data_IF_119548282892
#
_entry.id   IF_119548282892
#
_cell.length_a   1.000
_cell.length_b   1.000
_cell.length_c   1.000
_cell.angle_alpha   90.00
_cell.angle_beta   90.00
_cell.angle_gamma   90.00
#
_symmetry.space_group_name_H-M   'P 1'
#
loop_
_entity.id
_entity.type
_entity.pdbx_description
1 polymer ?
#
# COMPACT_ATOMS: atom_id res chain seq x y z
N UNK A 1 12.86 -16.12 1.00
CA UNK A 1 11.97 -16.76 -0.50
C UNK A 1 12.72 -15.61 -1.71
N UNK A 2 12.23 -16.24 -2.92
CA UNK A 2 12.92 -15.75 -3.83
C UNK A 2 12.44 -15.03 -4.45
N UNK A 3 12.35 -13.63 -5.10
CA UNK A 3 11.82 -12.51 -5.90
C UNK A 3 12.13 -13.25 -7.42
N UNK A 4 11.07 -13.74 -8.34
CA UNK A 4 11.41 -13.67 -9.54
C UNK A 4 11.41 -12.81 -10.76
N UNK A 5 10.00 -12.00 -10.34
CA UNK A 5 10.12 -10.63 -11.49
C UNK A 5 9.62 -9.70 -10.57
N UNK A 6 10.19 -8.61 -11.26
CA UNK A 6 9.61 -7.47 -11.17
C UNK A 6 9.19 -6.17 -12.50
N UNK A 7 8.71 -5.17 -12.44
CA UNK A 7 7.95 -4.53 -13.42
C UNK A 7 7.50 -3.33 -12.70
N UNK A 8 7.78 -2.46 -13.21
CA UNK A 8 7.41 -0.71 -13.26
C UNK A 8 6.18 -0.71 -13.73
N UNK A 9 5.28 0.29 -12.83
CA UNK A 9 4.33 0.37 -13.65
C UNK A 9 4.59 1.33 -14.67
N UNK A 10 3.42 0.98 -15.77
CA UNK A 10 3.73 1.67 -16.94
C UNK A 10 3.48 3.54 -16.95
N UNK A 11 2.44 3.44 -15.87
CA UNK A 11 1.62 4.93 -15.60
C UNK A 11 1.81 5.49 -14.76
N UNK A 12 3.36 5.19 -13.53
CA UNK A 12 3.65 6.02 -12.47
C UNK A 12 5.17 5.67 -12.11
N UNK A 13 5.84 6.59 -12.37
CA UNK A 13 7.27 6.17 -11.77
C UNK A 13 7.82 6.42 -10.63
N UNK A 14 7.13 6.22 -9.55
CA UNK A 14 7.62 5.66 -8.26
C UNK A 14 6.78 4.27 -8.18
N UNK A 15 6.17 3.50 -8.75
CA UNK A 15 5.47 2.48 -8.64
C UNK A 15 6.51 1.29 -9.28
N UNK A 16 6.31 0.47 -8.59
CA UNK A 16 7.18 -0.73 -8.91
C UNK A 16 5.97 -2.02 -8.17
N UNK A 17 6.23 -3.11 -8.99
CA UNK A 17 5.12 -4.31 -8.13
C UNK A 17 6.72 -5.84 -8.50
N UNK A 18 6.50 -6.80 -7.83
CA UNK A 18 7.41 -7.69 -7.40
C UNK A 18 6.38 -9.23 -6.99
N UNK A 19 7.46 -10.18 -7.22
CA UNK A 19 6.61 -11.57 -7.00
C UNK A 19 7.37 -12.59 -6.97
N UNK A 20 7.02 -13.29 -5.53
CA UNK A 20 8.13 -14.62 -5.52
C UNK A 20 7.73 -16.43 -5.49
N UNK A 21 8.13 -17.20 -5.02
CA UNK A 21 7.67 -18.12 -3.95
C UNK A 21 6.91 -18.09 -2.77
N UNK A 22 7.05 -17.03 -2.34
CA UNK A 22 5.78 -16.83 -1.21
C UNK A 22 4.24 -16.61 -1.38
N UNK A 23 4.14 -16.64 -2.56
CA UNK A 23 2.77 -16.29 -3.51
C UNK A 23 2.16 -15.54 -3.31
N UNK A 24 2.95 -14.42 -2.77
CA UNK A 24 2.76 -12.37 -2.49
C UNK A 24 3.15 -12.10 -3.71
N UNK A 25 2.33 -10.61 -4.26
CA UNK A 25 2.43 -10.13 -5.34
C UNK A 25 3.02 -8.38 -4.19
N UNK A 26 4.06 -7.75 -4.13
CA UNK A 26 3.95 -6.92 -3.61
C UNK A 26 3.94 -5.38 -4.56
N UNK A 27 3.11 -4.63 -4.37
CA UNK A 27 3.35 -3.22 -4.76
C UNK A 27 3.99 -2.07 -4.08
N UNK A 28 4.74 -1.26 -4.48
CA UNK A 28 6.27 -0.55 -3.73
C UNK A 28 5.30 1.01 -4.20
N UNK A 29 5.69 1.55 -3.31
CA UNK A 29 5.62 3.08 -4.23
C UNK A 29 6.95 3.97 -3.70
N UNK A 30 7.88 4.11 -4.32
CA UNK A 30 9.47 4.87 -3.99
C UNK A 30 9.22 6.13 -3.61
N UNK A 31 7.94 6.85 -3.64
CA UNK A 31 7.97 8.22 -3.01
C UNK A 31 8.45 7.94 -1.47
N UNK A 32 7.55 6.92 -0.74
CA UNK A 32 7.04 6.94 0.28
C UNK A 32 8.24 6.79 1.25
N UNK A 33 9.56 6.63 0.44
CA UNK A 33 10.93 5.92 1.46
C UNK A 33 11.00 7.22 2.07
N UNK A 34 11.76 6.56 3.31
CA UNK A 34 11.97 7.87 4.39
C UNK A 34 10.94 8.34 5.16
N UNK A 35 9.98 8.17 4.95
CA UNK A 35 8.72 8.64 6.04
C UNK A 35 8.25 7.67 6.84
N UNK A 36 8.10 8.35 7.96
CA UNK A 36 8.18 8.12 9.27
C UNK A 36 6.49 7.74 9.83
N UNK A 37 7.14 6.03 9.93
CA UNK A 37 5.92 5.58 10.38
C UNK A 37 5.77 4.80 12.40
N UNK A 38 4.16 4.67 12.21
CA UNK A 38 3.83 4.31 13.78
C UNK A 38 4.91 3.01 14.15
N UNK A 39 5.19 2.77 15.59
CA UNK A 39 5.86 1.39 15.54
C UNK A 39 4.76 0.36 14.89
N UNK A 40 3.66 0.67 15.04
CA UNK A 40 3.06 -0.79 15.28
C UNK A 40 2.88 -1.05 13.07
N UNK A 41 3.12 0.23 12.55
CA UNK A 41 2.65 0.18 10.89
C UNK A 41 4.43 -0.62 10.68
N UNK A 42 5.51 -0.42 11.35
CA UNK A 42 6.68 -0.20 10.58
C UNK A 42 6.93 -2.08 10.94
N UNK A 43 6.10 -2.57 11.49
CA UNK A 43 5.86 -4.29 11.94
C UNK A 43 5.49 -4.85 10.89
N UNK A 44 4.63 -4.19 10.22
CA UNK A 44 4.00 -5.09 8.50
C UNK A 44 4.87 -4.03 7.53
N UNK A 45 5.85 -3.91 7.25
CA UNK A 45 6.70 -3.50 6.39
C UNK A 45 7.20 -1.86 6.60
N UNK A 46 7.92 -1.66 5.33
CA UNK A 46 8.84 -0.24 5.57
C UNK A 46 7.73 0.58 4.77
N UNK A 47 7.74 1.93 4.61
CA UNK A 47 6.98 2.83 4.21
C UNK A 47 6.62 2.86 2.93
N UNK A 48 7.76 1.93 2.08
CA UNK A 48 7.38 2.02 0.83
C UNK A 48 6.50 0.87 0.26
N UNK A 49 6.00 0.01 1.21
CA UNK A 49 5.31 -0.87 0.95
C UNK A 49 4.04 -0.83 0.76
N UNK A 50 3.11 -0.58 -0.41
CA UNK A 50 1.94 0.30 -0.62
C UNK A 50 0.73 -0.99 -0.53
N UNK A 51 0.96 -2.27 -0.96
CA UNK A 51 0.10 -3.16 -0.91
C UNK A 51 0.42 -4.31 -1.10
N UNK A 52 -0.09 -5.60 -0.40
CA UNK A 52 0.12 -7.09 -0.62
C UNK A 52 -1.18 -7.56 -1.07
N UNK A 53 -0.40 -8.44 -2.74
CA UNK A 53 -2.23 -9.19 -3.35
C UNK A 53 -1.85 -10.53 -3.02
N UNK A 54 -2.77 -11.01 -2.01
CA UNK A 54 -2.54 -12.72 -1.33
C UNK A 54 -3.33 -13.68 -1.59
N UNK A 55 -4.21 -13.00 -2.93
CA UNK A 55 -5.20 -13.85 -3.68
C UNK A 55 -4.47 -15.20 -4.40
N UNK A 56 -3.22 -15.34 -4.48
CA UNK A 56 -2.68 -16.84 -4.97
C UNK A 56 -2.27 -17.40 -3.66
N UNK A 57 -2.62 -18.82 -4.05
CA UNK A 57 -2.18 -20.18 -3.18
C UNK A 57 -1.08 -20.78 -3.36
N UNK A 58 -0.23 -21.10 -4.84
CA UNK A 58 0.45 -21.28 -5.11
C UNK A 58 1.84 -19.96 -5.80
N UNK A 59 2.94 -20.58 -5.70
CA UNK A 59 3.98 -19.96 -6.34
C UNK A 59 3.77 -18.85 -7.84
N UNK A 60 3.46 -17.59 -7.60
CA UNK A 60 3.54 -16.77 -8.71
C UNK A 60 4.51 -17.08 -9.86
N UNK A 61 4.33 -17.17 -10.92
CA UNK A 61 4.77 -17.82 -11.98
C UNK A 61 5.14 -16.39 -12.97
N UNK A 62 4.48 -15.38 -13.27
CA UNK A 62 4.93 -14.16 -13.58
C UNK A 62 3.60 -13.33 -13.51
N UNK A 63 4.28 -11.84 -13.59
CA UNK A 63 2.47 -11.02 -13.79
C UNK A 63 2.84 -9.95 -14.84
N UNK A 64 1.93 -9.09 -15.45
CA UNK A 64 2.14 -8.15 -16.53
C UNK A 64 1.24 -7.00 -15.62
N UNK A 65 1.67 -5.85 -15.62
CA UNK A 65 1.10 -4.09 -15.54
C UNK A 65 -0.23 -4.20 -16.87
N UNK A 66 -1.04 -3.83 -16.84
CA UNK A 66 -2.13 -3.63 -17.82
C UNK A 66 -1.68 -1.80 -18.43
N UNK A 67 -1.30 -1.82 -19.23
CA UNK A 67 -0.86 -0.60 -20.05
C UNK A 67 -1.91 0.29 -20.18
N UNK A 68 -3.39 -0.09 -20.52
CA UNK A 68 -4.16 0.87 -20.62
C UNK A 68 -5.60 0.82 -19.60
N UNK A 69 -5.26 0.28 -18.71
CA UNK A 69 -6.22 0.26 -17.15
C UNK A 69 -5.01 0.90 -16.31
N UNK A 70 -4.80 2.36 -15.59
CA UNK A 70 -4.37 2.32 -14.99
C UNK A 70 -4.24 1.41 -13.40
N UNK A 71 -3.73 0.69 -12.72
CA UNK A 71 -3.52 0.07 -10.91
C UNK A 71 -3.91 -1.52 -11.31
N UNK A 72 -4.47 -1.91 -12.75
CA UNK A 72 -4.86 -2.89 -12.78
C UNK A 72 -3.74 -4.34 -13.44
N UNK A 73 -3.55 -5.53 -12.67
CA UNK A 73 -2.44 -6.34 -12.89
C UNK A 73 -2.84 -7.39 -13.32
N UNK A 74 -2.58 -8.21 -13.81
CA UNK A 74 -2.62 -9.41 -14.62
C UNK A 74 -1.44 -10.68 -13.86
N UNK A 75 -1.74 -11.35 -12.88
CA UNK A 75 -0.66 -12.80 -12.57
C UNK A 75 -1.72 -13.98 -12.24
N UNK A 76 -0.21 -14.50 -12.66
CA UNK A 76 -0.64 -16.59 -12.94
C UNK A 76 0.79 -17.11 -11.85
N UNK A 77 -0.09 -18.01 -11.48
CA UNK A 77 0.17 -18.95 -10.69
C UNK A 77 0.61 -20.91 -10.82
N UNK A 78 1.41 -21.29 -10.23
CA UNK A 78 1.81 -22.88 -10.33
C UNK A 78 0.94 -23.44 -10.47
N UNK A 79 -0.45 -23.22 -9.47
CA UNK A 79 -1.76 -23.76 -9.55
C UNK A 79 -3.01 -23.47 -10.50
N UNK A 80 -2.37 -23.30 -11.61
CA UNK A 80 -3.39 -22.76 -12.73
C UNK A 80 -4.49 -21.78 -12.68
N UNK A 81 -4.07 -21.00 -12.02
CA UNK A 81 -4.91 -19.81 -11.58
C UNK A 81 -4.58 -18.41 -12.19
N UNK A 82 -4.96 -18.04 -13.32
CA UNK A 82 -4.94 -16.29 -13.44
C UNK A 82 -6.25 -15.43 -12.75
N UNK A 83 -5.22 -14.57 -12.05
CA UNK A 83 -6.00 -13.45 -11.58
C UNK A 83 -5.87 -12.02 -11.95
N UNK A 84 -7.03 -11.43 -12.32
CA UNK A 84 -6.88 -10.02 -13.20
C UNK A 84 -7.53 -9.54 -11.89
N UNK A 85 -6.68 -8.51 -11.12
CA UNK A 85 -7.53 -7.40 -10.17
C UNK A 85 -6.55 -6.06 -9.74
N UNK A 86 -7.60 -5.48 -9.55
CA UNK A 86 -6.92 -3.82 -9.00
C UNK A 86 -6.97 -3.64 -7.76
N UNK A 87 -6.17 -3.05 -6.77
CA UNK A 87 -6.68 -2.09 -5.77
C UNK A 87 -7.23 -1.32 -5.56
N UNK A 88 -7.83 -1.39 -4.36
CA UNK A 88 -9.04 -0.16 -4.02
C UNK A 88 -8.37 1.21 -4.34
N UNK A 89 -9.03 2.37 -4.51
CA UNK A 89 -8.86 3.51 -4.40
C UNK A 89 -7.83 4.16 -3.25
N UNK A 90 -8.45 4.09 -2.43
CA UNK A 90 -8.40 4.51 -1.10
C UNK A 90 -7.40 3.98 -0.20
N UNK A 91 -6.19 3.31 -1.36
CA UNK A 91 -5.15 2.28 -0.68
C UNK A 91 -3.94 3.48 -1.54
N UNK A 92 -4.18 4.19 -2.69
CA UNK A 92 -3.09 5.06 -3.58
C UNK A 92 -3.47 6.27 -3.57
N UNK A 93 -4.65 6.46 -3.61
CA UNK A 93 -4.87 8.18 -3.10
C UNK A 93 -4.45 8.65 -1.94
N UNK A 94 -3.72 10.13 -1.74
CA UNK A 94 -3.21 11.11 -1.38
C UNK A 94 -4.74 11.45 -0.24
N UNK A 95 -5.57 11.62 -0.79
CA UNK A 95 -6.79 12.35 -0.55
C UNK A 95 -7.20 11.91 1.10
N UNK A 96 -7.42 10.21 1.51
CA UNK A 96 -7.34 9.52 2.62
C UNK A 96 -6.36 9.83 3.48
N UNK A 97 -4.93 9.39 3.41
CA UNK A 97 -3.88 9.61 4.17
C UNK A 97 -3.80 11.76 4.65
N UNK A 98 -4.20 12.61 4.09
CA UNK A 98 -4.56 14.34 4.59
C UNK A 98 -5.63 13.82 5.10
N UNK A 99 -7.01 13.46 4.97
CA UNK A 99 -8.27 13.64 6.00
C UNK A 99 -7.91 12.59 6.93
N UNK A 100 -7.23 11.73 6.88
CA UNK A 100 -6.66 10.82 8.41
C UNK A 100 -6.23 11.68 9.09
N UNK A 101 -4.95 12.11 8.96
CA UNK A 101 -4.14 13.39 9.52
C UNK A 101 -4.61 14.27 9.66
N UNK A 102 -5.64 15.51 9.04
CA UNK A 102 -6.64 16.23 9.59
C UNK A 102 -7.48 16.04 10.46
N UNK A 103 -8.43 14.59 10.56
CA UNK A 103 -9.23 14.17 11.33
C UNK A 103 -8.94 13.76 12.86
N UNK A 104 -7.10 13.64 12.57
CA UNK A 104 -6.50 13.19 14.11
C UNK A 104 -5.54 14.36 14.79
N UNK A 105 -5.62 15.58 13.94
CA UNK A 105 -5.37 16.92 14.40
C UNK A 105 -6.43 17.71 14.79
N UNK A 106 -7.64 17.32 14.21
CA UNK A 106 -8.99 18.12 14.44
C UNK A 106 -9.41 17.21 16.50
N UNK A 107 -9.20 15.96 16.69
CA UNK A 107 -9.14 15.24 17.98
C UNK A 107 -8.13 15.72 18.66
N UNK A 108 -7.26 16.41 18.52
CA UNK A 108 -6.24 16.86 19.47
C UNK A 108 -6.75 18.04 19.81
N UNK A 109 -6.85 18.81 18.91
CA UNK A 109 -8.30 20.46 19.39
C UNK A 109 -9.22 20.57 20.24
N UNK A 110 -9.29 19.53 20.09
CA UNK A 110 -10.93 19.68 20.99
C UNK A 110 -10.61 19.10 22.58
N UNK A 111 -9.53 18.42 22.54
CA UNK A 111 -9.16 17.84 24.21
C UNK A 111 -8.53 19.46 24.77
N UNK A 112 -8.43 20.50 24.81
CA UNK A 112 -7.70 21.66 25.14
C UNK A 112 -8.49 22.74 25.93
N UNK A 113 -9.99 23.02 25.40
CA UNK A 113 -10.32 23.77 26.22
C UNK A 113 -11.44 23.82 27.84
N UNK A 114 -10.68 23.48 28.16
CA UNK A 114 -11.24 22.86 29.80
C UNK A 114 -10.97 23.94 30.60
N UNK A 115 -11.62 24.91 30.66
CA UNK A 115 -11.70 25.95 31.38
C UNK A 115 -11.17 25.84 32.67
N UNK A 116 -9.88 26.52 33.47
CA UNK A 116 -9.81 27.15 34.33
C UNK A 116 -10.22 28.29 34.61
N UNK A 117 -11.37 28.30 35.17
CA UNK A 117 -12.60 29.27 35.91
C UNK A 117 -12.81 28.82 37.33
N UNK A 118 -12.67 29.26 38.35
CA UNK A 118 -12.60 30.30 39.59
C UNK A 118 -11.95 30.11 40.65
N UNK A 119 -10.97 31.13 41.05
CA UNK A 119 -11.20 31.35 42.22
C UNK A 119 -11.03 31.61 43.57
N UNK A 120 -9.93 31.31 44.76
CA UNK A 120 -10.27 31.63 45.77
C UNK A 120 -10.75 30.62 46.95
#
# INVERSE_FOLDING_TARGET
DEIFQVQWSPHNETILASSGTDRRLHVWDLSKIGEEQAPEDAEDGPPELLFIHGGHTAKISDFSWNPSDPWVICSVSEDNILQVWQMAENIYSEDDAAAAAAAAAASSTAAGDGKSEDLE
#
